data_IF_760573130786
#
_entry.id   IF_760573130786
#
_cell.length_a   1.000
_cell.length_b   1.000
_cell.length_c   1.000
_cell.angle_alpha   90.00
_cell.angle_beta   90.00
_cell.angle_gamma   90.00
#
_symmetry.space_group_name_H-M   'P 1'
#
loop_
_entity.id
_entity.type
_entity.pdbx_description
1 polymer ?
#
# COMPACT_ATOMS: atom_id res chain seq x y z
N UNK A 1 -34.53 -38.76 -9.41
CA UNK A 1 -33.11 -38.12 -9.82
C UNK A 1 -32.32 -38.01 -9.15
N UNK A 2 -31.31 -38.48 -8.90
CA UNK A 2 -30.32 -38.72 -8.28
C UNK A 2 -29.14 -37.65 -8.82
N UNK A 3 -29.33 -36.22 -8.04
CA UNK A 3 -28.68 -35.29 -8.75
C UNK A 3 -27.20 -36.22 -8.87
N UNK A 4 -26.57 -36.15 -10.04
CA UNK A 4 -25.14 -36.28 -10.34
C UNK A 4 -24.27 -35.17 -9.79
N UNK A 5 -24.17 -34.62 -8.45
CA UNK A 5 -23.44 -33.65 -7.52
C UNK A 5 -22.14 -34.57 -6.78
N UNK A 6 -21.10 -33.99 -7.12
CA UNK A 6 -19.79 -34.18 -6.22
C UNK A 6 -19.85 -34.43 -4.91
N UNK A 7 -19.29 -35.15 -4.14
CA UNK A 7 -19.37 -35.24 -2.63
C UNK A 7 -19.17 -34.47 -2.05
N UNK A 8 -18.22 -32.99 -2.81
CA UNK A 8 -17.73 -31.85 -2.03
C UNK A 8 -19.17 -30.99 -2.19
N UNK A 9 -19.74 -30.67 -3.22
CA UNK A 9 -20.57 -30.38 -3.54
C UNK A 9 -21.83 -30.53 -2.63
N UNK A 10 -22.09 -32.07 -2.28
CA UNK A 10 -23.11 -32.34 -1.97
C UNK A 10 -22.84 -31.62 -0.15
N UNK A 11 -21.84 -32.04 0.43
CA UNK A 11 -21.22 -31.87 1.69
C UNK A 11 -21.05 -30.39 1.82
N UNK A 12 -21.04 -29.18 1.19
CA UNK A 12 -21.35 -27.83 0.86
C UNK A 12 -22.38 -27.76 1.08
N UNK A 13 -23.42 -27.44 0.74
CA UNK A 13 -25.08 -27.90 0.14
C UNK A 13 -25.66 -28.38 1.35
N UNK A 14 -25.51 -29.58 2.23
CA UNK A 14 -25.71 -29.99 3.39
C UNK A 14 -25.37 -29.38 4.48
N UNK A 15 -24.37 -29.06 4.60
CA UNK A 15 -23.90 -28.00 5.94
C UNK A 15 -24.23 -26.15 5.52
N UNK A 16 -24.42 -25.93 4.28
CA UNK A 16 -25.45 -24.63 4.05
C UNK A 16 -26.76 -24.73 4.62
N UNK A 17 -27.69 -25.52 4.19
CA UNK A 17 -29.02 -26.05 4.90
C UNK A 17 -29.01 -26.22 6.10
N UNK A 18 -28.29 -27.21 7.01
CA UNK A 18 -28.31 -26.94 8.40
C UNK A 18 -28.44 -25.75 8.98
N UNK A 19 -27.21 -24.96 8.46
CA UNK A 19 -26.78 -23.41 9.22
C UNK A 19 -28.27 -22.69 9.14
N UNK A 20 -28.41 -22.78 7.78
CA UNK A 20 -29.81 -21.72 7.38
C UNK A 20 -31.06 -22.65 7.71
N UNK A 21 -31.27 -23.60 8.50
CA UNK A 21 -32.59 -24.01 9.15
C UNK A 21 -32.67 -23.37 11.09
N UNK A 22 -30.61 -23.67 11.62
CA UNK A 22 -30.65 -22.37 12.81
C UNK A 22 -30.86 -21.34 12.40
N UNK A 23 -30.30 -20.57 11.47
CA UNK A 23 -31.03 -19.01 11.02
C UNK A 23 -31.02 -18.08 12.70
N UNK A 24 -30.10 -18.76 13.62
CA UNK A 24 -30.00 -17.50 14.98
C UNK A 24 -29.14 -16.72 15.00
N UNK A 25 -28.82 -15.39 15.53
CA UNK A 25 -27.76 -14.16 14.94
C UNK A 25 -26.29 -15.12 15.46
N UNK A 26 -26.10 -15.56 16.58
CA UNK A 26 -25.19 -16.50 16.85
C UNK A 26 -24.43 -17.70 16.24
N UNK A 27 -25.17 -18.23 15.28
CA UNK A 27 -24.34 -18.86 14.51
C UNK A 27 -23.07 -18.42 13.44
N UNK A 28 -22.74 -17.20 13.47
CA UNK A 28 -22.14 -16.29 12.83
C UNK A 28 -21.00 -16.17 13.65
N UNK A 29 -21.29 -15.70 14.97
CA UNK A 29 -20.30 -15.55 15.97
C UNK A 29 -19.55 -17.35 16.07
N UNK A 30 -20.89 -18.08 16.16
CA UNK A 30 -19.87 -19.15 16.82
C UNK A 30 -18.78 -20.11 15.14
N UNK A 31 -19.62 -19.75 14.04
CA UNK A 31 -18.74 -19.75 12.87
C UNK A 31 -17.20 -19.28 12.64
N UNK A 32 -17.83 -17.93 13.07
CA UNK A 32 -15.72 -17.72 13.39
C UNK A 32 -15.13 -17.91 14.37
N UNK A 33 -15.58 -18.24 15.66
CA UNK A 33 -15.37 -18.84 16.55
C UNK A 33 -13.82 -20.04 16.29
N UNK A 34 -15.60 -21.28 15.56
CA UNK A 34 -14.49 -22.16 15.00
C UNK A 34 -13.53 -22.05 14.22
N UNK A 35 -13.55 -21.25 13.56
CA UNK A 35 -12.79 -20.90 12.21
C UNK A 35 -11.33 -20.18 13.12
N UNK A 36 -11.64 -19.79 13.97
CA UNK A 36 -10.69 -19.06 15.28
C UNK A 36 -9.85 -20.29 15.93
N UNK A 37 -10.55 -21.07 16.35
CA UNK A 37 -9.44 -21.88 17.58
C UNK A 37 -9.45 -22.85 16.67
N UNK A 38 -9.42 -23.25 15.14
CA UNK A 38 -8.76 -23.92 13.79
C UNK A 38 -7.45 -22.92 13.49
N UNK A 39 -7.39 -21.59 13.51
CA UNK A 39 -6.38 -20.76 13.40
C UNK A 39 -4.59 -21.32 13.39
N UNK A 40 -4.72 -22.43 14.24
CA UNK A 40 -3.31 -22.97 14.79
C UNK A 40 -3.18 -24.24 13.93
N UNK A 41 -4.21 -24.96 13.29
CA UNK A 41 -3.86 -26.13 12.80
C UNK A 41 -3.19 -25.41 11.61
N UNK A 42 -2.32 -27.25 11.37
CA UNK A 42 -1.35 -26.89 10.04
C UNK A 42 -1.89 -27.08 8.51
N UNK A 43 -3.58 -27.26 8.49
CA UNK A 43 -4.35 -27.26 7.42
C UNK A 43 -5.17 -26.37 7.03
N UNK A 44 -4.90 -24.86 8.33
CA UNK A 44 -6.15 -23.79 8.58
C UNK A 44 -6.06 -23.38 7.16
N UNK A 45 -5.70 -22.90 5.87
CA UNK A 45 -5.56 -23.02 4.79
C UNK A 45 -7.01 -23.58 3.95
N UNK A 46 -7.08 -25.10 4.25
CA UNK A 46 -8.40 -25.28 3.83
C UNK A 46 -9.60 -25.27 4.72
N UNK A 47 -9.43 -24.73 5.62
CA UNK A 47 -10.85 -24.70 6.47
C UNK A 47 -10.64 -23.35 5.97
N UNK A 48 -10.10 -22.53 5.66
CA UNK A 48 -10.11 -20.84 5.09
C UNK A 48 -11.36 -20.96 3.66
N UNK A 49 -10.46 -22.08 2.81
CA UNK A 49 -10.98 -22.21 1.69
C UNK A 49 -12.57 -23.20 1.65
N UNK A 50 -13.07 -23.76 2.64
CA UNK A 50 -14.15 -24.45 2.55
C UNK A 50 -14.80 -23.68 3.07
N UNK A 51 -14.57 -22.55 3.87
CA UNK A 51 -15.26 -21.18 4.82
C UNK A 51 -16.25 -20.53 3.77
N UNK A 52 -14.79 -20.20 2.53
CA UNK A 52 -14.99 -19.05 1.40
C UNK A 52 -15.86 -19.40 0.48
N UNK A 53 -16.06 -20.88 0.22
CA UNK A 53 -17.39 -21.66 -0.37
C UNK A 53 -18.45 -21.60 0.34
N UNK A 54 -18.55 -22.16 1.57
CA UNK A 54 -19.40 -22.04 2.21
C UNK A 54 -20.70 -20.48 2.55
N UNK A 55 -19.63 -19.72 2.52
CA UNK A 55 -20.22 -18.51 2.89
C UNK A 55 -20.72 -17.69 1.41
N UNK A 56 -20.06 -18.05 0.04
CA UNK A 56 -20.50 -17.95 -1.07
C UNK A 56 -21.67 -18.36 -1.20
N UNK A 57 -22.37 -19.73 -0.43
CA UNK A 57 -23.88 -20.37 -0.86
C UNK A 57 -24.75 -19.62 -0.38
N UNK A 58 -24.27 -19.31 1.31
CA UNK A 58 -25.10 -18.87 2.51
C UNK A 58 -25.85 -16.86 1.84
N UNK A 59 -27.25 -17.18 2.57
CA UNK A 59 -28.19 -15.81 2.18
C UNK A 59 -26.93 -14.40 2.99
N UNK A 60 -27.18 -13.62 1.95
CA UNK A 60 -26.49 -12.35 2.19
C UNK A 60 -26.30 -12.09 3.36
N UNK A 61 -27.26 -12.10 4.60
CA UNK A 61 -27.45 -12.25 5.65
C UNK A 61 -26.30 -12.11 6.53
N UNK A 62 -25.95 -13.65 6.16
CA UNK A 62 -25.22 -14.33 6.78
C UNK A 62 -23.65 -13.69 7.05
N UNK A 63 -23.76 -13.64 4.83
CA UNK A 63 -22.31 -13.60 4.70
C UNK A 63 -21.85 -11.75 4.92
N UNK A 64 -22.86 -10.71 4.47
CA UNK A 64 -22.58 -9.50 5.23
C UNK A 64 -22.27 -9.43 7.15
N UNK A 65 -22.88 -10.63 7.51
CA UNK A 65 -22.56 -10.33 9.30
C UNK A 65 -20.89 -10.77 9.47
N UNK A 66 -20.37 -11.59 8.78
CA UNK A 66 -19.13 -12.31 8.63
C UNK A 66 -18.49 -10.82 8.63
N UNK A 67 -18.80 -10.12 7.32
CA UNK A 67 -18.18 -8.99 6.57
C UNK A 67 -17.81 -8.07 7.75
N UNK A 68 -19.37 -7.74 8.09
CA UNK A 68 -19.12 -6.64 9.17
C UNK A 68 -18.08 -7.37 10.50
N UNK A 69 -18.28 -8.43 10.97
CA UNK A 69 -17.43 -9.16 12.01
C UNK A 69 -15.84 -8.68 12.12
N UNK A 70 -15.43 -9.08 9.81
CA UNK A 70 -14.39 -8.53 9.80
C UNK A 70 -13.76 -7.23 10.05
N UNK A 71 -14.92 -6.65 9.66
CA UNK A 71 -14.41 -4.95 9.36
C UNK A 71 -14.24 -4.38 10.78
N UNK A 72 -14.98 -4.99 12.18
CA UNK A 72 -14.37 -4.74 13.55
C UNK A 72 -12.62 -4.37 13.33
N UNK A 73 -12.28 -5.47 12.46
CA UNK A 73 -10.68 -4.94 12.35
C UNK A 73 -10.30 -2.90 12.67
N UNK A 74 -11.01 -2.40 11.81
CA UNK A 74 -10.76 -0.62 11.75
C UNK A 74 -11.46 -0.20 12.66
N UNK A 75 -12.51 -1.05 13.66
CA UNK A 75 -12.90 -0.10 15.07
C UNK A 75 -11.28 -0.21 16.12
N UNK A 76 -11.94 0.45 17.05
CA UNK A 76 -10.61 0.27 18.68
C UNK A 76 -10.73 -0.59 19.07
N UNK A 77 -11.79 -1.03 19.07
CA UNK A 77 -11.42 -3.24 19.52
C UNK A 77 -9.87 -3.54 18.94
N UNK A 78 -9.74 -3.18 17.94
CA UNK A 78 -7.84 -4.03 17.20
C UNK A 78 -7.27 -2.80 17.57
N UNK A 79 -6.33 -3.14 19.05
CA UNK A 79 -5.36 -1.81 19.27
C UNK A 79 -4.37 -2.16 18.39
N UNK A 80 -3.97 -2.67 17.65
CA UNK A 80 -2.80 -2.63 17.23
C UNK A 80 -2.56 -1.65 15.53
N UNK A 81 -3.81 -1.69 15.37
CA UNK A 81 -4.28 -0.85 14.15
C UNK A 81 -4.78 0.86 15.02
N UNK A 82 -4.99 0.55 15.70
CA UNK A 82 -5.83 1.63 16.78
C UNK A 82 -4.50 2.53 17.32
N UNK A 83 -3.38 2.44 16.85
CA UNK A 83 -2.10 3.22 17.76
C UNK A 83 -2.12 4.55 17.45
N UNK A 84 -2.39 5.24 18.62
CA UNK A 84 -1.95 6.99 18.16
C UNK A 84 -0.90 7.23 18.92
N UNK A 85 0.36 6.35 19.04
CA UNK A 85 1.73 6.32 20.12
C UNK A 85 2.46 6.99 18.71
N UNK A 86 3.40 7.79 18.73
CA UNK A 86 4.67 8.71 18.15
C UNK A 86 5.41 7.56 18.03
N UNK A 87 6.17 7.28 16.68
CA UNK A 87 7.32 6.42 17.01
C UNK A 87 8.58 7.48 17.42
N UNK A 88 9.33 7.04 18.66
CA UNK A 88 10.38 7.54 19.51
C UNK A 88 11.11 8.15 18.47
N UNK A 89 11.72 8.18 17.62
CA UNK A 89 12.30 9.04 16.30
C UNK A 89 12.10 9.69 15.40
N UNK A 90 12.42 10.72 15.31
CA UNK A 90 11.96 11.71 14.34
C UNK A 90 12.49 11.18 13.14
N UNK A 91 11.18 11.83 11.51
CA UNK A 91 11.43 11.40 10.09
C UNK A 91 12.27 12.51 9.83
N UNK A 92 13.35 12.22 9.09
CA UNK A 92 14.02 13.32 8.30
C UNK A 92 14.39 12.96 6.80
N UNK A 93 14.16 14.39 6.06
CA UNK A 93 14.30 14.03 4.78
C UNK A 93 15.47 14.68 4.29
N UNK A 94 16.35 14.67 3.62
CA UNK A 94 17.02 15.52 2.82
C UNK A 94 16.91 16.19 1.92
N UNK A 95 16.75 17.81 2.24
CA UNK A 95 16.21 19.15 1.53
C UNK A 95 17.02 18.93 -0.38
N UNK A 96 15.71 19.13 -0.79
CA UNK A 96 16.02 18.63 -2.55
C UNK A 96 16.82 19.98 -3.23
N UNK A 97 17.72 20.14 -4.01
CA UNK A 97 18.43 20.82 -4.15
C UNK A 97 19.70 21.62 -3.39
N UNK A 98 20.48 20.96 -2.35
CA UNK A 98 21.09 21.51 -1.28
C UNK A 98 22.57 21.26 -2.09
N UNK A 99 22.67 19.90 -2.98
CA UNK A 99 23.92 19.01 -3.60
C UNK A 99 23.66 20.07 -5.10
N UNK A 100 23.88 20.87 -5.57
CA UNK A 100 24.15 21.45 -7.40
C UNK A 100 25.75 21.29 -7.29
N UNK A 101 26.46 20.65 -6.64
CA UNK A 101 27.69 20.43 -6.95
C UNK A 101 28.00 19.35 -6.28
N UNK A 102 29.12 18.54 -6.72
CA UNK A 102 29.58 17.22 -5.82
C UNK A 102 30.79 17.74 -4.61
N UNK A 103 31.23 18.76 -4.44
CA UNK A 103 31.95 19.01 -4.14
C UNK A 103 31.32 20.07 -2.60
N UNK A 104 30.27 20.48 -2.62
CA UNK A 104 29.68 21.48 -2.06
C UNK A 104 29.13 20.99 -0.67
N UNK A 105 28.80 19.92 0.03
CA UNK A 105 28.82 18.95 1.05
C UNK A 105 30.23 18.41 2.19
N UNK A 106 30.69 18.97 1.97
CA UNK A 106 31.98 18.05 2.68
C UNK A 106 32.06 16.48 2.65
N UNK A 107 33.17 15.80 3.66
CA UNK A 107 32.63 14.65 3.94
C UNK A 107 31.63 13.77 4.09
N UNK A 108 30.99 14.89 5.58
CA UNK A 108 29.90 15.06 5.86
C UNK A 108 28.62 14.40 5.33
N UNK A 109 28.10 15.53 4.12
CA UNK A 109 27.14 15.43 3.46
C UNK A 109 27.06 13.90 2.87
N UNK A 110 28.11 13.68 1.91
CA UNK A 110 28.78 12.74 1.38
C UNK A 110 28.39 11.37 1.98
N UNK A 111 29.11 11.24 3.16
CA UNK A 111 28.39 10.40 4.25
C UNK A 111 27.21 10.22 5.20
N UNK A 112 26.50 11.38 4.88
CA UNK A 112 25.23 11.27 5.39
C UNK A 112 24.47 10.74 3.94
N UNK A 113 24.45 10.69 2.61
CA UNK A 113 23.79 10.60 1.86
C UNK A 113 23.91 9.71 1.46
N UNK A 114 25.11 8.97 1.25
CA UNK A 114 25.67 7.13 1.48
C UNK A 114 24.71 6.27 2.59
N UNK A 115 24.53 7.07 3.92
CA UNK A 115 23.81 6.63 4.92
C UNK A 115 22.34 6.14 4.57
N UNK A 116 22.27 7.48 3.75
CA UNK A 116 20.43 7.66 3.37
C UNK A 116 20.36 6.68 2.68
N UNK A 117 21.15 6.22 1.68
CA UNK A 117 20.96 5.37 0.52
C UNK A 117 21.11 4.33 1.21
N UNK A 118 21.82 3.90 2.07
CA UNK A 118 22.10 2.56 2.66
C UNK A 118 21.01 2.15 3.66
N UNK A 119 20.33 3.05 4.36
CA UNK A 119 19.26 2.44 4.98
C UNK A 119 17.93 2.52 4.28
N UNK A 120 17.94 3.72 3.27
CA UNK A 120 16.42 3.78 2.29
C UNK A 120 16.46 2.05 1.68
N UNK A 121 17.35 1.45 1.18
CA UNK A 121 17.29 0.36 0.55
C UNK A 121 16.69 -0.93 1.64
N UNK A 122 17.29 -0.83 2.86
CA UNK A 122 17.19 -2.06 4.21
C UNK A 122 15.66 -1.40 4.77
N UNK A 123 15.11 -0.87 4.55
CA UNK A 123 14.18 0.34 5.05
C UNK A 123 12.76 0.25 4.28
N UNK A 124 12.86 0.36 3.05
CA UNK A 124 12.09 0.90 2.03
C UNK A 124 11.86 2.03 1.94
N UNK A 125 12.33 2.77 2.23
CA UNK A 125 12.34 4.32 2.44
C UNK A 125 12.45 5.28 1.42
N UNK A 126 11.90 6.19 1.12
CA UNK A 126 12.48 6.83 0.20
C UNK A 126 13.79 7.22 -0.37
N UNK A 127 14.57 7.87 -1.26
CA UNK A 127 15.70 8.05 -1.57
C UNK A 127 16.37 9.28 -0.14
N UNK A 128 16.77 8.68 0.62
CA UNK A 128 17.01 10.23 1.52
C UNK A 128 16.65 10.45 2.92
N UNK A 129 15.52 9.41 2.97
CA UNK A 129 14.72 9.51 4.46
C UNK A 129 14.95 8.13 5.38
N UNK A 130 15.49 8.83 6.72
CA UNK A 130 15.42 8.07 7.80
C UNK A 130 14.82 8.51 8.76
N UNK A 131 15.20 7.64 10.13
CA UNK A 131 15.40 7.89 11.27
C UNK A 131 16.78 9.06 11.99
N UNK A 132 16.28 9.70 12.44
CA UNK A 132 17.44 10.55 13.57
C UNK A 132 18.22 10.27 14.19
N UNK A 133 17.92 8.81 14.85
CA UNK A 133 18.52 7.95 15.60
C UNK A 133 19.21 6.93 15.49
N UNK A 134 19.35 6.65 14.05
CA UNK A 134 20.08 5.97 13.79
C UNK A 134 21.30 5.86 14.06
N UNK A 135 21.93 4.50 14.76
CA UNK A 135 23.03 4.95 15.83
C UNK A 135 24.29 5.16 14.83
N UNK A 136 24.17 5.31 13.44
CA UNK A 136 25.26 4.67 12.63
C UNK A 136 25.81 6.64 11.65
N UNK A 137 24.79 7.40 11.92
CA UNK A 137 25.27 8.66 11.68
C UNK A 137 26.31 8.97 12.83
N UNK A 138 27.50 9.06 12.14
CA UNK A 138 28.88 9.89 12.66
C UNK A 138 28.51 10.41 13.61
N UNK A 139 28.54 10.39 14.70
CA UNK A 139 28.55 11.53 15.92
C UNK A 139 30.33 12.37 15.19
N UNK A 140 29.92 13.64 14.44
CA UNK A 140 31.40 14.09 14.13
C UNK A 140 31.39 15.41 15.50
N UNK A 141 31.67 14.72 16.59
CA UNK A 141 32.25 15.06 18.10
C UNK A 141 32.45 14.12 19.06
N UNK A 142 33.30 13.32 18.73
CA UNK A 142 33.71 12.39 19.36
C UNK A 142 35.20 12.94 19.84
N UNK A 143 34.51 14.01 20.62
CA UNK A 143 34.91 14.39 21.64
C UNK A 143 34.65 14.89 22.74
N UNK A 144 34.74 14.26 23.70
CA UNK A 144 34.37 14.37 25.22
C UNK A 144 33.18 13.99 25.88
N UNK A 145 32.92 13.25 26.98
CA UNK A 145 32.35 12.84 27.94
C UNK A 145 31.10 12.88 27.45
N UNK A 146 30.75 11.03 28.23
CA UNK A 146 29.29 10.52 29.42
C UNK A 146 28.93 11.44 29.60
N UNK A 147 27.18 11.32 28.79
CA UNK A 147 26.01 11.71 29.76
C UNK A 147 25.33 12.23 28.97
N UNK A 148 23.96 11.79 29.28
CA UNK A 148 22.10 11.93 28.79
C UNK A 148 22.64 12.47 27.68
N UNK A 149 21.66 12.06 26.45
CA UNK A 149 21.49 12.79 24.82
C UNK A 149 20.33 13.25 25.76
N UNK A 150 20.48 14.66 26.35
CA UNK A 150 19.60 15.35 25.91
C UNK A 150 19.73 16.45 24.82
N UNK A 151 18.30 16.42 23.94
CA UNK A 151 17.72 17.47 23.01
C UNK A 151 18.89 18.39 23.14
N UNK A 152 19.88 18.80 21.78
CA UNK A 152 19.66 20.53 21.74
C UNK A 152 20.46 20.62 20.36
N UNK A 153 21.08 19.38 19.23
CA UNK A 153 21.96 19.73 18.13
C UNK A 153 21.04 20.15 17.27
N UNK A 154 21.20 21.75 16.46
CA UNK A 154 20.55 22.50 15.67
C UNK A 154 20.66 21.21 14.31
N UNK A 155 19.39 21.20 13.85
CA UNK A 155 18.87 20.35 12.27
C UNK A 155 20.76 20.91 11.27
N UNK A 156 21.24 19.61 10.97
CA UNK A 156 21.88 20.45 8.84
C UNK A 156 20.93 21.31 8.48
N UNK A 157 21.42 22.60 7.85
CA UNK A 157 20.65 22.82 6.88
C UNK A 157 19.90 22.24 5.52
N UNK A 158 21.17 21.00 5.37
CA UNK A 158 20.32 20.31 4.32
C UNK A 158 19.43 19.14 4.49
N UNK A 159 19.30 19.25 6.01
CA UNK A 159 17.86 18.10 6.40
C UNK A 159 16.70 18.87 7.00
N UNK A 160 15.71 18.23 6.23
CA UNK A 160 14.78 18.73 7.03
C UNK A 160 13.86 17.97 8.01
N UNK A 161 13.23 17.93 9.07
CA UNK A 161 12.50 17.28 9.85
C UNK A 161 10.64 17.40 9.21
N UNK A 162 10.49 15.81 9.21
CA UNK A 162 9.04 15.79 8.80
C UNK A 162 8.17 15.29 10.16
N UNK A 163 8.98 15.06 10.95
CA UNK A 163 8.23 14.96 12.61
C UNK A 163 8.33 13.70 12.66
N UNK A 164 7.27 12.99 13.82
CA UNK A 164 6.96 11.50 14.28
C UNK A 164 5.75 11.19 13.93
N UNK A 165 6.32 9.88 12.81
CA UNK A 165 4.94 8.82 12.65
C UNK A 165 4.40 7.94 13.47
N UNK A 166 3.11 7.69 13.47
CA UNK A 166 2.80 6.64 14.55
C UNK A 166 3.08 5.50 14.43
N UNK A 167 3.96 4.83 15.45
CA UNK A 167 4.51 3.54 16.05
C UNK A 167 3.43 2.49 15.25
N UNK A 168 2.84 2.10 14.64
CA UNK A 168 1.75 0.91 14.26
C UNK A 168 2.25 1.25 12.57
N UNK A 169 2.51 2.26 12.45
CA UNK A 169 2.65 2.95 10.52
C UNK A 169 4.11 2.51 10.55
N UNK A 170 5.07 2.74 11.01
CA UNK A 170 6.06 2.23 11.12
C UNK A 170 6.73 0.80 11.22
N UNK A 171 6.03 0.02 12.37
CA UNK A 171 6.01 -1.38 12.60
C UNK A 171 4.66 -2.16 12.06
N UNK A 172 4.02 -1.34 10.74
CA UNK A 172 3.40 -2.61 9.66
C UNK A 172 3.35 -3.45 9.43
N UNK A 173 4.63 -3.36 8.55
CA UNK A 173 5.07 -4.58 7.93
C UNK A 173 5.96 -5.70 8.55
N UNK A 174 6.57 -5.30 9.87
CA UNK A 174 6.92 -5.99 10.92
C UNK A 174 6.33 -6.71 11.64
N UNK A 175 5.44 -6.41 12.25
CA UNK A 175 4.64 -6.97 13.58
C UNK A 175 3.49 -6.82 13.33
N UNK A 176 2.83 -6.28 12.64
CA UNK A 176 1.36 -6.06 12.54
C UNK A 176 1.09 -7.01 11.00
N UNK A 177 1.96 -7.09 10.09
CA UNK A 177 1.81 -7.94 9.39
C UNK A 177 3.24 -8.57 8.78
N UNK A 178 3.93 -9.42 9.28
CA UNK A 178 4.96 -10.13 9.00
C UNK A 178 4.57 -10.98 8.11
N UNK A 179 5.39 -11.07 6.84
CA UNK A 179 5.59 -11.98 5.79
C UNK A 179 5.97 -13.21 6.39
N UNK A 180 6.40 -13.60 7.67
CA UNK A 180 6.74 -15.18 8.00
C UNK A 180 5.48 -15.64 8.88
N UNK A 181 4.48 -15.01 8.80
CA UNK A 181 3.77 -15.90 9.77
C UNK A 181 2.37 -16.36 8.97
N UNK A 182 2.55 -16.74 7.93
CA UNK A 182 2.11 -17.42 6.75
C UNK A 182 2.52 -18.94 7.30
N UNK A 183 2.31 -19.69 7.70
CA UNK A 183 2.16 -20.83 9.24
C UNK A 183 3.47 -21.72 8.27
N UNK A 184 5.21 -21.38 9.19
CA UNK A 184 5.62 -21.57 9.04
C UNK A 184 6.22 -22.12 10.74
N UNK A 185 6.55 -23.79 10.40
CA UNK A 185 6.13 -24.36 12.00
C UNK A 185 7.31 -23.99 12.87
N UNK A 186 6.81 -23.30 13.82
CA UNK A 186 7.34 -23.75 15.09
C UNK A 186 6.85 -22.45 16.57
N UNK A 187 6.38 -23.37 17.30
CA UNK A 187 5.90 -22.35 18.48
C UNK A 187 4.56 -21.95 18.77
N UNK A 188 4.04 -22.16 19.75
CA UNK A 188 2.38 -22.17 20.60
C UNK A 188 1.97 -20.36 20.89
N UNK A 189 2.22 -19.73 19.55
CA UNK A 189 1.66 -18.71 19.41
C UNK A 189 0.33 -18.09 18.51
N UNK A 190 -0.91 -18.56 19.33
CA UNK A 190 -2.13 -18.46 18.45
C UNK A 190 -1.77 -16.93 17.33
N UNK A 191 -1.97 -17.23 15.83
CA UNK A 191 -2.23 -16.43 14.75
C UNK A 191 -3.23 -15.50 15.37
N UNK A 192 -2.67 -13.97 15.43
CA UNK A 192 -2.74 -12.87 15.51
C UNK A 192 -4.22 -12.38 14.88
N UNK A 193 -5.37 -11.60 15.93
CA UNK A 193 -6.59 -11.44 15.14
C UNK A 193 -7.05 -10.74 14.15
N UNK A 194 -6.02 -9.94 13.63
CA UNK A 194 -5.87 -8.75 12.89
C UNK A 194 -5.46 -10.27 11.60
N UNK A 195 -4.26 -10.86 11.87
CA UNK A 195 -4.28 -11.66 10.39
C UNK A 195 -5.42 -12.25 10.21
N UNK A 196 -5.77 -13.27 11.26
CA UNK A 196 -7.14 -14.04 11.12
C UNK A 196 -8.44 -13.43 10.36
N UNK A 197 -8.72 -12.26 10.79
CA UNK A 197 -9.73 -11.60 9.93
C UNK A 197 -9.38 -10.92 8.89
N UNK A 198 -7.83 -11.04 8.55
CA UNK A 198 -7.68 -10.66 6.93
C UNK A 198 -7.30 -12.21 6.38
N UNK A 199 -7.26 -12.77 6.58
CA UNK A 199 -7.15 -14.25 5.73
C UNK A 199 -8.67 -14.78 5.34
N UNK A 200 -9.58 -14.77 6.49
CA UNK A 200 -11.19 -14.71 6.52
C UNK A 200 -11.66 -13.79 5.49
N UNK A 201 -11.14 -12.70 5.35
CA UNK A 201 -11.63 -11.48 4.78
C UNK A 201 -11.00 -12.11 2.74
N UNK A 202 -9.73 -12.49 2.94
CA UNK A 202 -9.49 -13.35 1.16
C UNK A 202 -10.38 -14.33 0.95
N UNK A 203 -10.67 -15.40 2.21
CA UNK A 203 -11.32 -16.35 1.49
C UNK A 203 -12.43 -15.92 1.10
N UNK A 204 -13.14 -15.32 1.78
CA UNK A 204 -14.73 -15.28 1.51
C UNK A 204 -15.04 -13.88 0.13
N UNK A 205 -13.73 -13.38 0.03
CA UNK A 205 -13.61 -12.83 -1.64
C UNK A 205 -13.18 -13.51 -2.52
N UNK A 206 -12.03 -14.24 -2.44
CA UNK A 206 -11.66 -15.56 -3.34
C UNK A 206 -12.76 -16.65 -4.19
N UNK A 207 -13.70 -16.93 -3.25
CA UNK A 207 -14.88 -17.45 -3.73
C UNK A 207 -16.34 -16.93 -3.88
N UNK A 208 -16.04 -15.34 -3.87
CA UNK A 208 -17.86 -14.11 -4.42
C UNK A 208 -17.58 -14.62 -5.36
N UNK A 209 -18.90 -14.64 -6.04
CA UNK A 209 -19.58 -14.65 -7.29
C UNK A 209 -19.75 -13.05 -7.34
N UNK A 210 -20.14 -12.76 -9.09
CA UNK A 210 -20.28 -11.44 -9.53
C UNK A 210 -21.33 -11.08 -9.07
N UNK A 211 -22.46 -11.31 -8.40
CA UNK A 211 -23.42 -10.14 -7.60
C UNK A 211 -22.75 -10.12 -6.19
N UNK A 212 -22.14 -10.91 -5.86
CA UNK A 212 -21.48 -10.45 -4.42
C UNK A 212 -20.36 -9.76 -4.54
N UNK A 213 -19.43 -10.08 -5.43
CA UNK A 213 -18.50 -8.62 -6.09
C UNK A 213 -18.97 -7.30 -5.93
N UNK A 214 -20.34 -7.33 -6.70
CA UNK A 214 -20.52 -6.34 -6.31
C UNK A 214 -20.78 -5.11 -5.23
N UNK A 215 -21.04 -6.21 -4.33
CA UNK A 215 -21.52 -5.41 -3.31
C UNK A 215 -20.37 -5.22 -2.54
N UNK A 216 -19.26 -4.80 -2.64
CA UNK A 216 -17.24 -4.63 -2.31
C UNK A 216 -17.57 -3.18 -2.01
N UNK A 217 -17.76 -2.02 -2.84
CA UNK A 217 -18.20 -0.96 -2.70
C UNK A 217 -18.73 -0.11 -1.50
N UNK A 218 -20.21 -0.56 -1.53
CA UNK A 218 -20.92 -0.63 -0.25
C UNK A 218 -20.72 -1.33 0.98
N UNK A 219 -19.47 -2.06 0.85
CA UNK A 219 -18.78 -2.88 2.54
C UNK A 219 -18.04 -1.76 2.55
N UNK A 220 -17.50 -1.44 1.58
CA UNK A 220 -16.29 -0.39 2.12
C UNK A 220 -16.30 1.11 2.43
N UNK A 221 -17.41 1.41 1.78
CA UNK A 221 -18.05 2.71 2.19
C UNK A 221 -18.47 2.92 3.39
N UNK A 222 -19.43 1.90 4.04
CA UNK A 222 -20.26 1.55 5.23
C UNK A 222 -19.39 0.70 6.09
N UNK A 223 -18.88 0.36 5.97
CA UNK A 223 -17.76 -0.58 7.40
C UNK A 223 -16.07 -0.23 7.64
N UNK A 224 -15.77 0.82 6.37
CA UNK A 224 -14.11 0.51 6.24
C UNK A 224 -13.89 2.01 6.32
N UNK A 225 -14.40 2.83 5.32
CA UNK A 225 -14.12 4.51 5.22
C UNK A 225 -14.25 5.29 6.48
N UNK A 226 -15.52 5.09 6.58
CA UNK A 226 -15.40 5.82 8.27
C UNK A 226 -14.69 5.90 9.67
N UNK A 227 -13.52 4.95 9.35
CA UNK A 227 -12.74 4.40 10.79
C UNK A 227 -11.06 4.51 10.16
N UNK A 228 -11.34 5.08 8.83
CA UNK A 228 -9.44 5.05 8.24
C UNK A 228 -9.24 6.79 9.16
N UNK A 229 -8.45 6.98 10.15
CA UNK A 229 -8.20 7.21 10.57
C UNK A 229 -6.85 8.13 11.00
N UNK A 230 -5.73 6.91 10.53
CA UNK A 230 -4.62 6.64 10.58
C UNK A 230 -3.50 5.55 9.31
N UNK A 231 -2.19 5.97 9.35
CA UNK A 231 -1.33 4.66 8.23
C UNK A 231 -2.20 4.13 8.55
N UNK A 232 -1.17 2.97 9.38
CA UNK A 232 -1.76 1.26 9.74
C UNK A 232 -3.29 0.96 9.12
N UNK A 233 -4.72 1.92 9.71
CA UNK A 233 -5.99 1.24 9.01
C UNK A 233 -5.90 1.63 7.79
N UNK A 234 -5.18 2.51 7.19
CA UNK A 234 -4.81 3.27 5.61
C UNK A 234 -4.51 1.85 5.04
N UNK A 235 -3.70 1.59 5.61
CA UNK A 235 -2.78 -0.06 4.83
C UNK A 235 -3.01 -1.15 4.91
N UNK A 236 -3.92 -1.53 5.78
CA UNK A 236 -5.06 -2.26 6.01
C UNK A 236 -5.64 -2.12 5.65
N UNK A 237 -6.62 -1.43 4.99
CA UNK A 237 -7.28 -1.65 4.13
C UNK A 237 -7.17 -1.93 2.70
N UNK A 238 -5.67 -1.22 2.00
CA UNK A 238 -5.13 -1.38 1.11
C UNK A 238 -4.94 -3.06 0.90
N UNK A 239 -4.24 -3.71 1.77
CA UNK A 239 -4.18 -4.90 2.25
C UNK A 239 -5.40 -5.93 1.65
N UNK A 240 -6.58 -5.38 2.31
CA UNK A 240 -7.58 -6.40 1.87
C UNK A 240 -8.44 -5.92 0.47
N UNK A 241 -8.43 -5.13 -0.12
CA UNK A 241 -8.78 -4.64 -1.13
C UNK A 241 -7.97 -4.96 -2.64
N UNK A 242 -6.60 -4.62 -2.51
CA UNK A 242 -5.84 -4.57 -3.76
C UNK A 242 -5.92 -6.44 -4.63
N UNK A 243 -5.92 -7.23 -3.46
CA UNK A 243 -6.05 -8.67 -4.15
C UNK A 243 -7.57 -8.77 -4.65
N UNK A 244 -8.25 -8.11 -4.45
CA UNK A 244 -9.80 -8.21 -4.91
C UNK A 244 -10.32 -7.36 -6.37
N UNK A 245 -9.48 -6.77 -6.60
CA UNK A 245 -9.31 -5.82 -8.06
C UNK A 245 -9.09 -6.23 -8.89
N UNK A 246 -8.13 -7.42 -9.12
CA UNK A 246 -8.15 -8.36 -9.89
C UNK A 246 -9.22 -8.81 -10.63
N UNK A 247 -9.99 -9.62 -9.81
CA UNK A 247 -11.13 -10.26 -9.94
C UNK A 247 -11.97 -9.04 -10.29
N UNK A 248 -12.66 -8.39 -9.54
CA UNK A 248 -13.40 -7.53 -9.97
C UNK A 248 -13.44 -6.70 -11.24
N UNK A 249 -11.89 -6.81 -12.00
CA UNK A 249 -11.82 -5.64 -13.28
C UNK A 249 -12.23 -6.87 -14.13
N UNK A 250 -11.75 -7.96 -13.86
CA UNK A 250 -12.51 -9.05 -15.04
C UNK A 250 -13.73 -9.13 -15.19
N UNK A 251 -14.46 -9.13 -14.06
CA UNK A 251 -15.72 -8.88 -14.11
C UNK A 251 -16.96 -7.58 -14.02
N UNK A 252 -16.10 -6.13 -13.75
CA UNK A 252 -17.07 -5.74 -13.79
C UNK A 252 -16.04 -4.07 -13.60
N UNK A 253 -15.43 -4.03 -14.66
CA UNK A 253 -14.43 -2.23 -14.79
C UNK A 253 -15.20 -1.33 -14.41
N UNK A 254 -16.41 -1.03 -14.43
CA UNK A 254 -17.16 -0.05 -13.74
C UNK A 254 -16.78 0.44 -12.01
N UNK A 255 -16.52 -1.42 -11.52
CA UNK A 255 -16.87 -0.89 -10.17
C UNK A 255 -15.54 -1.29 -9.87
N UNK A 256 -14.13 -1.72 -10.40
CA UNK A 256 -13.09 -1.06 -9.69
C UNK A 256 -12.61 0.72 -10.46
N UNK A 257 -13.09 1.25 -11.42
CA UNK A 257 -12.95 2.42 -11.34
C UNK A 257 -13.85 2.93 -9.30
N UNK A 258 -14.59 2.73 -9.62
CA UNK A 258 -15.71 3.65 -8.08
C UNK A 258 -14.92 2.91 -6.97
N UNK A 259 -14.25 1.60 -6.76
CA UNK A 259 -13.47 1.11 -5.67
C UNK A 259 -12.25 2.10 -5.56
N UNK A 260 -11.40 2.41 -6.73
CA UNK A 260 -10.32 3.16 -7.15
C UNK A 260 -10.64 4.89 -6.34
N UNK A 261 -11.29 5.47 -7.08
CA UNK A 261 -12.13 6.73 -6.72
C UNK A 261 -11.95 6.39 -4.97
N UNK A 262 -12.72 5.98 -4.36
CA UNK A 262 -12.74 5.43 -3.01
C UNK A 262 -11.46 5.41 -2.10
N UNK A 263 -10.70 4.69 -2.39
CA UNK A 263 -8.95 4.52 -2.52
C UNK A 263 -8.71 6.00 -2.24
N UNK A 264 -8.55 6.88 -2.99
CA UNK A 264 -7.83 7.98 -3.38
C UNK A 264 -8.67 8.54 -2.14
N UNK A 265 -9.96 8.93 -2.16
CA UNK A 265 -10.58 9.58 -0.75
C UNK A 265 -9.97 8.77 0.22
N UNK A 266 -10.04 8.02 0.36
CA UNK A 266 -9.07 7.45 1.75
C UNK A 266 -8.30 7.99 2.45
N UNK A 267 -7.18 7.80 0.99
CA UNK A 267 -5.79 8.51 0.94
C UNK A 267 -6.06 9.85 1.70
N UNK A 268 -6.93 10.57 0.73
CA UNK A 268 -6.95 12.06 1.57
C UNK A 268 -7.95 12.42 2.21
N UNK A 269 -8.73 11.70 2.93
CA UNK A 269 -8.86 12.05 4.52
C UNK A 269 -7.73 11.79 5.27
N UNK A 270 -7.50 10.35 5.18
CA UNK A 270 -6.32 10.16 6.32
C UNK A 270 -4.64 10.87 6.24
N UNK A 271 -4.37 11.47 4.86
CA UNK A 271 -3.64 12.54 4.81
C UNK A 271 -4.07 13.83 5.67
N UNK A 272 -4.79 14.83 5.15
CA UNK A 272 -5.46 15.96 5.94
C UNK A 272 -5.80 15.48 7.04
N UNK A 273 -6.04 14.47 7.60
CA UNK A 273 -6.21 14.12 8.90
C UNK A 273 -4.93 14.14 10.03
N UNK A 274 -3.99 13.64 9.26
CA UNK A 274 -2.32 13.21 9.86
C UNK A 274 -1.28 14.76 9.69
N UNK A 275 -1.75 15.34 8.96
CA UNK A 275 -1.20 16.87 8.36
C UNK A 275 -1.93 17.80 9.53
N UNK A 276 -3.19 18.00 9.87
CA UNK A 276 -3.62 18.47 10.83
C UNK A 276 -2.95 18.33 12.36
N UNK A 277 -2.56 16.96 12.47
CA UNK A 277 -1.97 16.46 13.70
C UNK A 277 -0.33 16.64 13.72
N UNK A 278 0.51 17.34 12.85
CA UNK A 278 1.76 17.74 12.59
C UNK A 278 2.45 15.95 12.05
N UNK A 279 1.41 14.96 12.11
CA UNK A 279 2.01 12.94 12.14
C UNK A 279 2.34 13.25 10.23
N UNK A 280 3.74 12.95 9.91
CA UNK A 280 4.01 12.47 8.32
C UNK A 280 3.83 11.05 8.26
N UNK A 281 3.18 10.92 7.12
CA UNK A 281 3.33 9.26 6.27
C UNK A 281 4.53 9.02 6.46
N UNK A 282 4.61 7.73 6.36
CA UNK A 282 5.57 6.73 6.82
C UNK A 282 5.53 6.16 5.11
N UNK A 283 4.96 5.29 4.58
CA UNK A 283 4.81 4.70 3.65
C UNK A 283 3.99 5.21 2.42
N UNK A 284 4.47 6.60 2.14
CA UNK A 284 4.09 7.09 1.15
C UNK A 284 4.29 6.53 -0.06
N UNK A 285 5.64 6.09 0.02
CA UNK A 285 6.29 5.35 -1.51
C UNK A 285 4.90 4.12 -1.85
N UNK A 286 4.94 2.97 -0.83
CA UNK A 286 4.31 1.95 -0.97
C UNK A 286 2.87 2.49 -1.05
N UNK A 287 2.43 3.48 -0.70
CA UNK A 287 1.03 3.84 -1.19
C UNK A 287 0.64 4.05 -2.88
N UNK A 288 1.92 4.96 -3.29
CA UNK A 288 2.22 5.58 -4.53
C UNK A 288 2.23 4.21 -5.64
N UNK A 289 3.32 3.07 -5.21
CA UNK A 289 3.55 2.01 -5.64
C UNK A 289 2.16 1.28 -6.45
N UNK A 290 1.62 0.95 -5.05
CA UNK A 290 -0.04 0.39 -5.33
C UNK A 290 -0.92 1.31 -6.15
N UNK A 291 -0.99 2.07 -6.18
CA UNK A 291 -1.79 3.13 -6.94
C UNK A 291 -1.05 3.46 -8.45
N UNK A 292 0.03 3.07 -8.48
CA UNK A 292 0.92 3.29 -9.89
C UNK A 292 0.20 1.73 -10.72
N UNK A 293 0.61 0.44 -10.05
CA UNK A 293 0.19 -0.62 -10.03
C UNK A 293 -1.59 -0.49 -10.06
N UNK A 294 -2.06 0.09 -9.61
CA UNK A 294 -4.16 -0.12 -10.05
C UNK A 294 -4.04 0.94 -11.37
N UNK A 295 -3.20 1.60 -11.83
CA UNK A 295 -3.34 2.52 -13.08
C UNK A 295 -3.12 1.82 -14.07
N UNK A 296 -2.05 1.26 -14.36
CA UNK A 296 -1.51 0.62 -15.28
C UNK A 296 -2.05 -0.56 -15.65
N UNK A 297 -2.32 -1.81 -14.68
CA UNK A 297 -3.19 -2.86 -14.59
C UNK A 297 -4.67 -2.92 -14.98
N UNK A 298 -5.31 -1.99 -14.20
CA UNK A 298 -6.94 -2.22 -13.88
C UNK A 298 -7.48 -0.75 -15.15
N UNK A 299 -6.92 0.39 -14.41
CA UNK A 299 -8.16 1.53 -14.41
C UNK A 299 -7.58 2.52 -15.79
N UNK A 300 -6.03 2.29 -15.99
CA UNK A 300 -5.64 3.14 -17.00
C UNK A 300 -6.14 5.14 -16.67
N UNK A 301 -6.50 5.54 -17.49
CA UNK A 301 -7.13 7.16 -17.29
C UNK A 301 -8.46 7.14 -17.30
N UNK A 302 -9.36 5.97 -16.65
CA UNK A 302 -10.74 6.10 -16.42
C UNK A 302 -10.94 6.48 -15.50
N UNK A 303 -10.49 6.92 -13.76
CA UNK A 303 -11.04 7.34 -12.62
C UNK A 303 -10.49 8.91 -12.77
N UNK A 304 -9.62 9.05 -14.02
CA UNK A 304 -8.79 10.37 -13.95
C UNK A 304 -9.82 11.73 -13.77
N UNK A 305 -10.43 12.35 -14.27
CA UNK A 305 -11.76 12.87 -13.63
C UNK A 305 -12.08 13.22 -12.37
N UNK A 306 -12.83 11.95 -11.52
CA UNK A 306 -12.83 11.82 -10.16
C UNK A 306 -11.95 11.90 -9.46
N UNK A 307 -10.30 11.64 -9.68
CA UNK A 307 -9.34 11.99 -8.89
C UNK A 307 -8.29 13.04 -8.81
N UNK A 308 -8.77 13.60 -10.42
CA UNK A 308 -7.89 15.21 -10.54
C UNK A 308 -8.12 15.94 -9.33
N UNK A 309 -9.47 16.37 -8.53
CA UNK A 309 -9.67 17.52 -7.68
C UNK A 309 -9.63 16.71 -6.54
N UNK A 310 -8.53 15.27 -6.05
CA UNK A 310 -8.26 14.98 -4.97
C UNK A 310 -6.55 15.14 -4.72
N UNK A 311 -6.21 15.21 -5.55
CA UNK A 311 -4.66 15.16 -5.43
C UNK A 311 -4.31 16.46 -5.50
N UNK A 312 -4.78 18.02 -5.29
CA UNK A 312 -4.09 19.38 -5.19
C UNK A 312 -4.36 19.25 -3.65
N UNK A 313 -5.21 18.15 -2.79
CA UNK A 313 -5.59 17.93 -1.71
C UNK A 313 -4.54 17.63 -0.98
N UNK A 314 -3.79 16.82 -1.59
CA UNK A 314 -2.40 15.95 -0.51
C UNK A 314 -1.52 16.86 -0.21
N UNK A 315 -0.58 16.65 0.58
CA UNK A 315 0.50 16.98 1.16
C UNK A 315 1.18 16.72 -0.08
N UNK A 316 2.65 17.73 -0.33
CA UNK A 316 3.64 17.91 -1.55
C UNK A 316 4.05 16.53 -1.61
N UNK A 317 4.75 15.88 -0.18
CA UNK A 317 5.23 14.60 -0.87
C UNK A 317 4.41 13.75 -1.79
N UNK A 318 3.13 13.37 -1.08
CA UNK A 318 2.64 12.58 -1.36
C UNK A 318 2.06 12.79 -3.46
N UNK A 319 1.92 14.02 -2.85
CA UNK A 319 1.15 14.56 -4.39
C UNK A 319 2.76 14.05 -4.93
N UNK A 320 3.69 14.78 -5.04
CA UNK A 320 4.93 14.38 -5.94
C UNK A 320 5.30 13.24 -6.01
N UNK A 321 5.14 12.22 -4.95
CA UNK A 321 4.80 11.10 -5.58
C UNK A 321 4.16 10.08 -6.67
N UNK A 322 2.90 10.64 -6.18
CA UNK A 322 1.39 10.60 -7.08
C UNK A 322 1.74 11.17 -8.81
N UNK A 323 3.00 12.02 -8.94
CA UNK A 323 2.90 13.38 -10.30
C UNK A 323 2.78 12.44 -11.43
N UNK A 324 2.69 11.10 -11.75
CA UNK A 324 2.58 10.84 -13.06
C UNK A 324 0.62 10.32 -13.00
N UNK A 325 -0.10 10.19 -12.17
CA UNK A 325 -1.11 9.78 -12.23
C UNK A 325 -1.83 10.93 -13.08
N UNK A 326 -1.77 11.75 -13.08
CA UNK A 326 -2.21 12.91 -14.14
C UNK A 326 -1.16 12.79 -15.13
N UNK A 327 -1.70 12.86 -16.43
CA UNK A 327 -1.13 13.44 -17.44
C UNK A 327 -0.67 15.09 -17.30
N UNK A 328 0.14 15.66 -18.08
CA UNK A 328 0.10 16.96 -17.95
C UNK A 328 -1.41 17.87 -18.71
N UNK A 329 -1.61 18.58 -18.18
CA UNK A 329 -2.64 19.39 -19.26
C UNK A 329 -2.11 19.89 -20.56
N UNK A 330 -2.94 19.64 -22.09
CA UNK A 330 -2.48 19.95 -23.07
C UNK A 330 -2.44 21.28 -22.77
N UNK A 331 -1.58 22.29 -23.03
CA UNK A 331 -0.73 23.66 -22.53
C UNK A 331 -2.02 23.81 -23.93
N UNK A 332 -3.60 24.60 -23.41
CA UNK A 332 -4.38 25.56 -24.39
C UNK A 332 -4.36 27.06 -23.47
N UNK A 333 -3.37 27.34 -23.78
CA UNK A 333 -3.66 29.18 -23.59
C UNK A 333 -2.43 29.97 -24.59
N UNK A 334 -3.15 30.64 -24.69
CA UNK A 334 -2.29 31.69 -26.30
C UNK A 334 -1.34 31.94 -25.68
N UNK A 335 -0.09 31.96 -25.59
CA UNK A 335 1.13 33.16 -25.48
C UNK A 335 2.29 32.24 -25.72
N UNK A 336 3.23 32.63 -26.52
CA UNK A 336 4.27 31.93 -26.93
C UNK A 336 4.71 30.57 -27.91
N UNK A 337 4.98 30.73 -28.61
CA UNK A 337 5.47 29.08 -29.50
C UNK A 337 6.49 28.28 -28.63
N UNK A 338 6.49 26.98 -27.74
CA UNK A 338 7.18 26.25 -28.02
C UNK A 338 6.92 25.35 -28.56
N UNK A 339 7.72 24.25 -29.07
CA UNK A 339 7.49 23.18 -30.20
C UNK A 339 7.25 22.15 -29.83
N UNK A 340 6.47 21.86 -30.58
CA UNK A 340 5.27 20.36 -30.71
C UNK A 340 6.37 19.07 -30.77
N UNK A 341 5.96 18.22 -29.30
CA UNK A 341 6.09 16.60 -29.17
C UNK A 341 5.81 16.46 -30.46
N UNK A 342 6.96 15.26 -31.34
CA UNK A 342 6.40 14.63 -32.33
C UNK A 342 5.62 13.83 -32.09
N UNK A 343 4.45 13.26 -32.60
CA UNK A 343 3.57 12.29 -32.90
C UNK A 343 3.78 11.05 -33.95
N UNK A 344 4.59 9.93 -32.88
CA UNK A 344 4.73 8.89 -33.63
C UNK A 344 3.70 8.30 -34.91
N UNK A 345 3.14 8.75 -36.05
CA UNK A 345 2.68 7.81 -36.73
C UNK A 345 3.09 6.84 -36.87
N UNK A 346 3.24 5.49 -37.10
CA UNK A 346 3.71 4.57 -37.54
C UNK A 346 3.56 4.08 -39.27
N UNK A 347 4.50 4.67 -40.03
CA UNK A 347 4.94 4.68 -41.61
C UNK A 347 6.27 4.45 -41.48
N UNK A 348 6.36 3.00 -42.58
CA UNK A 348 7.74 2.42 -42.98
C UNK A 348 8.30 3.30 -43.89
N UNK A 349 9.59 3.98 -44.06
CA UNK A 349 10.27 3.84 -45.31
C UNK A 349 11.69 4.15 -45.35
N UNK A 350 12.77 3.90 -45.92
CA UNK A 350 14.10 3.47 -46.09
C UNK A 350 15.12 4.84 -45.78
N UNK A 351 15.79 4.70 -45.38
CA UNK A 351 17.64 5.07 -45.58
C UNK A 351 17.54 6.50 -45.87
N UNK A 352 18.54 7.07 -45.24
CA UNK A 352 19.66 8.10 -45.17
C UNK A 352 20.47 8.06 -44.41
N UNK A 353 21.83 7.62 -43.77
CA UNK A 353 23.19 7.91 -43.34
C UNK A 353 23.16 9.39 -42.57
N UNK A 354 23.63 9.09 -41.07
CA UNK A 354 23.88 9.76 -39.76
C UNK A 354 23.49 9.80 -38.98
N UNK A 355 23.96 9.51 -37.49
CA UNK A 355 23.61 9.34 -35.93
C UNK A 355 21.93 9.33 -35.32
N UNK A 356 21.62 8.83 -35.00
CA UNK A 356 20.35 8.56 -34.33
C UNK A 356 20.18 10.19 -33.39
N UNK A 357 19.46 10.77 -33.87
CA UNK A 357 18.99 12.09 -33.09
C UNK A 357 18.53 11.72 -31.01
N UNK A 358 19.33 12.10 -30.76
CA UNK A 358 19.98 11.85 -29.30
C UNK A 358 18.24 12.44 -28.47
N UNK A 359 17.57 11.24 -27.81
CA UNK A 359 16.53 12.20 -27.00
C UNK A 359 16.74 12.97 -25.55
N UNK A 360 16.40 13.98 -25.69
CA UNK A 360 16.56 15.02 -24.73
C UNK A 360 15.16 14.99 -24.16
N UNK A 361 15.32 14.86 -22.11
CA UNK A 361 14.25 15.03 -22.01
C UNK A 361 14.51 16.11 -20.29
N UNK A 362 13.60 17.08 -20.28
CA UNK A 362 13.88 18.18 -19.18
C UNK A 362 15.00 18.72 -19.09
N UNK A 363 15.73 18.85 -20.39
CA UNK A 363 16.94 19.85 -20.42
C UNK A 363 18.15 18.99 -20.24
N UNK A 364 18.15 17.37 -19.93
CA UNK A 364 19.21 16.20 -19.65
C UNK A 364 19.14 15.96 -20.97
N UNK A 365 20.52 15.70 -21.94
CA UNK A 365 20.84 14.49 -22.93
C UNK A 365 20.93 13.47 -21.98
N UNK A 366 19.60 12.24 -22.98
CA UNK A 366 20.07 10.87 -22.40
C UNK A 366 21.19 10.38 -23.38
N UNK A 367 22.26 9.65 -22.74
CA UNK A 367 23.13 8.68 -23.58
C UNK A 367 22.62 7.32 -22.89
N UNK A 368 22.15 6.72 -23.59
CA UNK A 368 22.26 5.05 -23.78
C UNK A 368 23.42 4.64 -23.65
N UNK A 369 23.74 3.99 -22.11
CA UNK A 369 25.36 3.32 -22.37
C UNK A 369 25.59 2.26 -24.06
N UNK A 370 26.86 2.79 -24.41
CA UNK A 370 26.99 2.14 -26.17
C UNK A 370 27.01 0.81 -25.79
N UNK A 371 27.53 -0.26 -24.65
CA UNK A 371 27.84 -1.67 -23.94
C UNK A 371 27.19 -1.04 -22.59
N UNK A 372 26.62 -2.64 -22.70
CA UNK A 372 26.07 -3.43 -21.42
C UNK A 372 27.10 -3.46 -20.32
N UNK A 373 27.40 -3.41 -19.26
CA UNK A 373 28.17 -2.79 -18.28
C UNK A 373 29.02 -5.05 -18.51
N UNK A 374 30.44 -4.81 -18.29
CA UNK A 374 31.20 -6.43 -18.54
C UNK A 374 30.62 -7.18 -17.75
N UNK A 375 30.57 -8.33 -17.74
CA UNK A 375 30.07 -9.24 -16.63
C UNK A 375 31.03 -9.08 -15.74
N UNK A 376 30.82 -9.78 -14.50
CA UNK A 376 31.58 -9.87 -13.71
C UNK A 376 31.94 -11.35 -13.92
N UNK A 377 33.16 -11.68 -14.51
CA UNK A 377 33.94 -13.04 -15.07
C UNK A 377 33.38 -13.66 -14.37
N UNK A 378 32.86 -15.28 -13.75
CA UNK A 378 32.50 -15.77 -13.60
C UNK A 378 33.54 -16.54 -12.43
N UNK A 379 33.29 -16.63 -10.68
CA UNK A 379 33.94 -17.01 -10.09
C UNK A 379 32.64 -17.20 -8.99
#
# INVERSE_FOLDING_TARGET
LEENVSVQAAGVYSVACEIMVLMVPETVHAFTECLRIRSNDADFGNWLNVAGILVSVLPPLFRLSILKSVCKLFTNDEPCLADTTLYPHDLVTLVSGVFQHPNEGGLAARNLLLHGFRSARFAGLPDLTFFRADPLLPNEADNVCTGAVTHLDPLPSYLESLGRPHAAAVEFFDRILPLELLPASSGKTSMPLHIFKASLWHAVWSHANSTQLMTLPSVFSNYIFDHLDNEARLLMAFFLIAPVLGTLNLEFQTRVHQVTEMLYKAVTKVDQKLAGMGVPLYHVNTLADVFYHIKYMYVGNAVHEQVRPLLPLLRPRLHGALKFILPPLPSGIPGNPAPTPPQEHLSQQQQHSGAPPQPVFEGRLYRAAIKPPLGVEDY
#
